data_IF_836882386662
#
_entry.id   IF_836882386662
#
_cell.length_a   1.000
_cell.length_b   1.000
_cell.length_c   1.000
_cell.angle_alpha   90.00
_cell.angle_beta   90.00
_cell.angle_gamma   90.00
#
_symmetry.space_group_name_H-M   'P 1'
#
loop_
_entity.id
_entity.type
_entity.pdbx_description
1 polymer ?
#
# COMPACT_ATOMS: atom_id res chain seq x y z
N UNK A 1 15.48 10.22 3.08
CA UNK A 1 15.79 9.78 2.20
C UNK A 1 14.33 10.21 1.16
N UNK A 2 14.44 10.73 0.34
CA UNK A 2 12.90 10.44 -1.01
C UNK A 2 13.45 9.74 -1.84
N UNK A 3 12.30 9.10 -2.07
CA UNK A 3 12.13 8.13 -3.74
C UNK A 3 13.42 8.37 -4.61
N UNK A 4 13.64 9.54 -5.31
CA UNK A 4 14.47 9.72 -6.04
C UNK A 4 16.09 9.42 -5.44
N UNK A 5 16.58 9.77 -4.43
CA UNK A 5 18.05 9.51 -3.87
C UNK A 5 17.89 8.06 -3.43
N UNK A 6 16.40 6.89 -3.44
CA UNK A 6 16.47 5.78 -2.82
C UNK A 6 16.62 4.94 -4.36
N UNK A 7 16.05 5.53 -5.68
CA UNK A 7 16.27 4.78 -6.12
C UNK A 7 18.01 4.85 -7.10
N UNK A 8 18.17 6.23 -6.76
CA UNK A 8 20.05 6.42 -6.62
C UNK A 8 20.67 4.96 -6.12
N UNK A 9 20.34 5.06 -4.77
CA UNK A 9 20.93 4.06 -4.28
C UNK A 9 20.78 2.47 -4.54
N UNK A 10 19.75 1.98 -5.09
CA UNK A 10 19.32 1.06 -5.65
C UNK A 10 19.70 0.76 -7.12
N UNK A 11 20.60 1.75 -8.17
CA UNK A 11 21.29 1.82 -9.25
C UNK A 11 20.01 1.35 -9.85
N UNK A 12 19.12 2.04 -10.02
CA UNK A 12 17.62 2.21 -10.63
C UNK A 12 16.98 3.26 -11.29
N UNK A 13 16.39 3.61 -12.09
CA UNK A 13 16.15 4.44 -12.78
C UNK A 13 14.43 4.70 -12.72
N UNK A 14 13.62 3.76 -12.09
CA UNK A 14 12.43 4.06 -11.85
C UNK A 14 11.74 2.81 -11.03
N UNK A 15 10.43 3.24 -10.12
CA UNK A 15 9.94 2.30 -9.08
C UNK A 15 9.76 1.28 -9.83
N UNK A 16 9.53 0.83 -10.93
CA UNK A 16 9.17 -0.04 -11.69
C UNK A 16 10.37 -1.39 -11.68
N UNK A 17 11.57 -0.91 -11.97
CA UNK A 17 12.62 -1.87 -11.18
C UNK A 17 12.84 -2.01 -9.94
N UNK A 18 12.24 -1.39 -9.07
CA UNK A 18 12.86 -1.87 -7.69
C UNK A 18 12.04 -3.22 -7.88
N UNK A 19 12.41 -4.23 -6.68
CA UNK A 19 12.08 -5.01 -6.17
C UNK A 19 11.21 -4.70 -5.51
N UNK A 20 10.06 -5.83 -4.91
CA UNK A 20 9.15 -5.86 -3.82
C UNK A 20 9.92 -5.94 -2.59
N UNK A 21 10.92 -6.31 -2.32
CA UNK A 21 11.47 -6.58 -0.85
C UNK A 21 12.87 -4.78 -0.81
N UNK A 22 12.74 -4.23 -2.38
CA UNK A 22 13.06 -2.99 -2.47
C UNK A 22 12.13 -1.93 -1.53
N UNK A 23 10.75 -2.04 -2.13
CA UNK A 23 9.98 -1.33 -1.84
C UNK A 23 9.53 -1.37 -0.73
N UNK A 24 9.26 -2.50 0.25
CA UNK A 24 9.24 -2.82 1.18
C UNK A 24 9.90 -2.13 2.19
N UNK A 25 11.43 -2.47 2.02
CA UNK A 25 12.23 -1.80 2.56
C UNK A 25 12.35 -0.18 2.85
N UNK A 26 11.88 0.77 1.65
CA UNK A 26 11.85 1.91 1.77
C UNK A 26 11.04 2.30 2.82
N UNK A 27 9.69 1.45 2.54
CA UNK A 27 8.80 1.90 3.57
C UNK A 27 8.86 1.46 5.23
N UNK A 28 9.66 0.52 5.06
CA UNK A 28 9.69 -0.20 6.71
C UNK A 28 10.64 0.59 7.46
N UNK A 29 11.63 1.58 6.51
CA UNK A 29 12.79 2.22 7.08
C UNK A 29 12.02 3.81 7.68
N UNK A 30 11.29 3.83 7.12
CA UNK A 30 10.67 5.38 7.56
C UNK A 30 10.99 6.49 6.83
N UNK A 31 11.29 6.17 5.35
CA UNK A 31 11.60 7.14 4.29
C UNK A 31 10.17 7.54 3.95
N UNK A 32 9.09 7.38 4.38
CA UNK A 32 8.07 7.94 4.04
C UNK A 32 7.13 8.08 4.95
N UNK A 33 8.10 8.12 6.05
CA UNK A 33 7.48 8.41 7.85
C UNK A 33 6.36 7.17 8.04
N UNK A 34 6.33 7.46 9.44
CA UNK A 34 5.77 6.28 10.45
C UNK A 34 4.71 5.72 10.01
N UNK A 35 3.43 6.87 9.70
CA UNK A 35 2.24 6.53 9.48
C UNK A 35 2.14 5.78 8.24
N UNK A 36 2.84 5.61 6.98
CA UNK A 36 3.11 4.83 5.80
C UNK A 36 3.90 3.62 6.19
N UNK A 37 5.03 3.82 6.67
CA UNK A 37 5.23 2.28 7.76
C UNK A 37 4.47 1.59 8.25
N UNK A 38 3.89 2.01 9.15
CA UNK A 38 2.49 1.16 9.73
C UNK A 38 1.43 0.83 8.66
N UNK A 39 1.37 1.67 7.98
CA UNK A 39 0.28 1.25 6.88
C UNK A 39 0.98 0.11 6.03
N UNK A 40 2.00 0.31 5.84
CA UNK A 40 2.69 -0.79 5.02
C UNK A 40 2.54 -2.26 5.87
N UNK A 41 3.16 -1.96 6.66
CA UNK A 41 3.27 -3.28 7.66
C UNK A 41 2.22 -3.82 7.75
N UNK A 42 1.00 -3.17 8.00
CA UNK A 42 -0.03 -3.73 8.59
C UNK A 42 -0.97 -4.23 7.32
N UNK A 43 -0.82 -3.78 6.15
CA UNK A 43 -1.51 -4.23 5.10
C UNK A 43 -0.74 -5.50 4.37
N UNK A 44 0.56 -5.52 4.60
CA UNK A 44 1.39 -7.24 4.14
C UNK A 44 1.33 -7.66 5.23
N UNK A 45 0.54 -7.60 6.58
CA UNK A 45 0.17 -8.73 7.64
C UNK A 45 -1.07 -9.14 7.50
N UNK A 46 -2.15 -8.27 7.05
CA UNK A 46 -3.49 -8.59 7.00
C UNK A 46 -4.38 -8.94 5.98
N UNK A 47 -3.84 -8.65 4.70
CA UNK A 47 -4.21 -8.72 3.06
C UNK A 47 -5.12 -9.59 3.01
N UNK A 48 -4.68 -10.45 3.64
CA UNK A 48 -5.63 -12.40 3.43
C UNK A 48 -6.83 -11.98 3.93
N UNK A 49 -6.90 -11.25 5.44
CA UNK A 49 -8.00 -10.74 6.35
C UNK A 49 -9.06 -9.73 5.64
N UNK A 50 -8.55 -9.19 4.64
CA UNK A 50 -9.11 -8.07 4.50
C UNK A 50 -9.57 -8.52 2.72
N UNK A 51 -9.34 -9.85 2.35
CA UNK A 51 -9.84 -9.74 0.77
C UNK A 51 -9.11 -9.91 -0.15
N UNK A 52 -7.82 -8.97 -0.18
CA UNK A 52 -6.31 -9.25 -0.65
C UNK A 52 -5.48 -9.89 -0.91
N UNK A 53 -4.72 -10.00 -2.39
CA UNK A 53 -4.00 -10.93 -2.27
C UNK A 53 -2.37 -10.21 -2.04
N UNK A 54 -1.00 -11.07 -1.93
CA UNK A 54 -0.16 -10.27 -1.62
C UNK A 54 0.25 -9.33 -2.75
N UNK A 55 -0.16 -9.84 -3.69
CA UNK A 55 0.24 -9.22 -5.47
C UNK A 55 -0.47 -8.11 -5.46
N UNK A 56 -1.99 -7.77 -4.90
CA UNK A 56 -2.63 -6.55 -5.00
C UNK A 56 -2.07 -5.77 -3.74
N UNK A 57 -1.80 -5.89 -2.76
CA UNK A 57 -0.83 -5.09 -1.87
C UNK A 57 0.35 -4.64 -2.31
N UNK A 58 1.01 -5.15 -3.05
CA UNK A 58 2.34 -4.58 -3.93
C UNK A 58 1.99 -3.84 -5.05
N UNK A 59 1.04 -4.63 -5.32
CA UNK A 59 0.63 -3.23 -6.79
C UNK A 59 0.37 -2.13 -6.44
N UNK A 60 -0.46 -1.96 -5.24
CA UNK A 60 -0.87 -0.55 -4.93
C UNK A 60 0.64 0.42 -4.04
N UNK A 61 1.02 -0.70 -3.38
CA UNK A 61 1.97 0.13 -2.57
C UNK A 61 3.01 0.40 -3.36
N UNK A 62 3.25 -0.06 -4.95
CA UNK A 62 3.93 0.40 -6.03
C UNK A 62 3.49 1.75 -6.58
N UNK A 63 2.41 1.52 -6.77
CA UNK A 63 1.28 2.34 -7.75
C UNK A 63 1.53 3.72 -7.05
N UNK A 64 1.34 3.91 -4.94
CA UNK A 64 1.63 5.06 -4.63
C UNK A 64 2.84 5.68 -4.88
N UNK A 65 3.80 4.69 -4.24
CA UNK A 65 5.25 5.27 -4.92
C UNK A 65 5.62 6.21 -5.48
N UNK A 66 5.22 5.56 -6.72
CA UNK A 66 5.33 6.16 -8.38
C UNK A 66 4.59 7.38 -8.56
N UNK A 67 3.46 7.73 -7.76
CA UNK A 67 2.71 8.51 -7.95
C UNK A 67 3.02 9.66 -6.98
N UNK A 68 3.44 9.39 -5.81
CA UNK A 68 4.00 9.95 -4.83
C UNK A 68 2.67 10.15 -3.82
N UNK A 69 2.18 9.59 -3.63
CA UNK A 69 0.66 9.80 -2.94
C UNK A 69 0.88 8.62 -1.91
N UNK A 70 0.08 8.90 -0.62
CA UNK A 70 0.17 7.93 0.13
C UNK A 70 -0.54 6.52 -0.20
N UNK A 71 0.33 5.87 0.74
CA UNK A 71 -0.90 4.36 0.30
C UNK A 71 -1.70 4.32 1.51
N UNK A 72 -2.69 3.61 1.63
CA UNK A 72 -3.40 3.28 3.09
C UNK A 72 -4.24 2.35 2.19
N UNK A 73 -5.45 1.62 2.97
CA UNK A 73 -6.58 1.07 3.31
C UNK A 73 -7.72 1.67 3.78
N UNK A 74 -8.60 1.84 2.93
CA UNK A 74 -9.94 2.56 3.91
C UNK A 74 -10.96 1.35 3.99
N UNK A 75 -11.45 1.44 5.07
CA UNK A 75 -12.34 0.83 5.67
C UNK A 75 -13.86 1.55 4.93
N UNK A 76 -14.63 0.90 4.23
CA UNK A 76 -15.79 1.26 3.48
C UNK A 76 -17.17 0.53 4.55
N UNK A 77 -18.05 0.99 4.90
CA UNK A 77 -19.23 0.60 5.28
C UNK A 77 -20.38 1.31 4.04
N UNK A 78 -20.63 0.37 3.39
CA UNK A 78 -21.85 1.17 2.76
C UNK A 78 -23.44 0.83 2.94
N UNK A 79 -24.12 1.93 3.74
CA UNK A 79 -24.90 2.22 4.51
C UNK A 79 -26.59 1.74 3.13
N UNK A 80 -26.18 1.99 1.93
CA UNK A 80 -26.97 2.29 0.82
C UNK A 80 -27.34 1.09 0.29
N UNK A 81 -26.54 -0.19 0.68
CA UNK A 81 -26.21 -1.70 0.23
C UNK A 81 -28.06 -2.35 0.88
N UNK A 82 -28.66 -2.03 -0.12
CA UNK A 82 -29.88 -2.50 -0.13
C UNK A 82 -30.30 -4.04 0.18
N UNK A 83 -30.22 -4.87 1.41
CA UNK A 83 -30.19 -6.43 1.23
C UNK A 83 -30.89 -6.68 2.45
N UNK A 84 -31.25 -7.99 2.67
CA UNK A 84 -32.24 -8.02 4.16
C UNK A 84 -31.52 -7.94 5.29
N UNK A 85 -30.07 -7.45 5.06
CA UNK A 85 -28.95 -7.47 6.14
C UNK A 85 -28.45 -6.05 6.08
N UNK A 86 -28.20 -5.25 5.09
CA UNK A 86 -28.39 -3.99 5.18
C UNK A 86 -27.00 -3.27 5.27
N UNK A 87 -25.74 -3.76 5.36
CA UNK A 87 -24.55 -3.45 5.16
C UNK A 87 -23.61 -4.19 5.06
N UNK A 88 -22.85 -3.30 3.44
CA UNK A 88 -21.53 -4.14 3.06
C UNK A 88 -20.83 -3.45 3.38
N UNK A 89 -19.90 -4.13 4.70
CA UNK A 89 -18.43 -3.43 4.82
C UNK A 89 -17.69 -4.01 4.08
N UNK A 90 -16.02 -3.48 3.61
CA UNK A 90 -15.29 -4.05 2.90
C UNK A 90 -13.94 -2.66 3.17
N UNK A 91 -12.85 -3.50 2.98
CA UNK A 91 -11.75 -2.94 2.95
C UNK A 91 -11.23 -2.50 1.11
N UNK A 92 -10.93 -0.90 0.80
CA UNK A 92 -10.61 -0.74 -0.50
C UNK A 92 -9.16 -0.09 -0.25
N UNK A 93 -8.44 -0.68 -1.10
CA UNK A 93 -6.81 0.14 -1.39
C UNK A 93 -6.54 1.84 -1.61
N UNK A 94 -6.42 2.14 -1.24
CA UNK A 94 -5.94 3.58 -1.41
C UNK A 94 -4.77 3.91 -2.27
N UNK A 95 -4.29 4.20 -3.26
CA UNK A 95 -4.54 4.61 -4.40
C UNK A 95 -3.49 4.30 -4.56
#
# INVERSE_FOLDING_TARGET
>A
MNIQEYLKQCSVKSVDELTDEQIVDYYTKGNAGIAQKCAVELALQNYSECGFTKDQIMTSIRKAMATKVKFGMTYITNESAIGPYGKESRWVLEP
#
